data_IF_681098968665
#
_entry.id   IF_681098968665
#
_cell.length_a   1.000
_cell.length_b   1.000
_cell.length_c   1.000
_cell.angle_alpha   90.00
_cell.angle_beta   90.00
_cell.angle_gamma   90.00
#
_symmetry.space_group_name_H-M   'P 1'
#
loop_
_entity.id
_entity.type
_entity.pdbx_description
1 polymer ?
#
# COMPACT_ATOMS: atom_id res chain seq x y z
N UNK A 1 25.91 -16.30 -6.45
CA UNK A 1 24.57 -16.93 -6.62
C UNK A 1 23.09 -16.62 -5.94
N UNK A 2 21.95 -16.25 -6.93
CA UNK A 2 21.09 -15.72 -5.95
C UNK A 2 20.76 -16.66 -5.05
N UNK A 3 20.61 -16.07 -3.82
CA UNK A 3 19.93 -16.85 -2.66
C UNK A 3 18.60 -16.92 -2.91
N UNK A 4 17.84 -18.18 -2.68
CA UNK A 4 16.43 -18.41 -2.42
C UNK A 4 16.05 -17.86 -1.52
N UNK A 5 16.95 -18.03 -0.37
CA UNK A 5 16.08 -17.68 0.68
C UNK A 5 16.20 -16.06 0.90
N UNK A 6 16.45 -15.59 -0.32
CA UNK A 6 16.05 -13.83 -0.49
C UNK A 6 14.67 -13.52 -1.38
N UNK A 7 14.33 -14.30 -2.32
CA UNK A 7 13.48 -14.55 -2.92
C UNK A 7 12.07 -14.88 -2.01
N UNK A 8 12.45 -16.16 -1.01
CA UNK A 8 11.46 -16.14 -0.12
C UNK A 8 10.96 -15.11 0.38
N UNK A 9 11.90 -14.43 1.32
CA UNK A 9 11.80 -13.51 2.20
C UNK A 9 11.53 -11.92 1.54
N UNK A 10 10.96 -11.50 0.34
CA UNK A 10 10.78 -10.36 -0.22
C UNK A 10 9.43 -10.16 0.56
N UNK A 11 9.22 -8.85 1.11
CA UNK A 11 8.55 -7.97 2.12
C UNK A 11 7.65 -7.31 1.66
N UNK A 12 6.00 -6.88 1.94
CA UNK A 12 5.01 -5.82 2.06
C UNK A 12 6.31 -4.67 1.45
N UNK A 13 7.33 -4.09 2.34
CA UNK A 13 7.93 -3.27 2.75
C UNK A 13 9.17 -2.84 1.37
N UNK A 14 9.20 -4.43 0.98
CA UNK A 14 10.28 -4.06 -0.42
C UNK A 14 9.40 -4.12 -1.34
N UNK A 15 8.31 -4.50 -1.65
CA UNK A 15 7.72 -4.69 -2.69
C UNK A 15 6.87 -2.80 -3.02
N UNK A 16 6.75 -1.82 -1.69
CA UNK A 16 6.35 -0.99 -1.75
C UNK A 16 7.50 -0.34 -2.23
N UNK A 17 8.80 -0.20 -1.95
CA UNK A 17 9.91 0.45 -2.48
C UNK A 17 9.82 0.52 -4.03
N UNK A 18 9.62 -1.01 -4.40
CA UNK A 18 9.77 -0.94 -5.99
C UNK A 18 9.06 -0.29 -6.56
N UNK A 19 7.75 -0.20 -5.95
CA UNK A 19 6.49 0.41 -6.33
C UNK A 19 6.91 2.29 -6.90
N UNK A 20 7.15 1.99 -5.39
CA UNK A 20 7.35 4.06 -5.55
C UNK A 20 8.91 4.39 -6.30
N UNK A 21 9.50 3.83 -6.71
CA UNK A 21 11.30 3.85 -7.42
C UNK A 21 10.19 3.44 -8.92
N UNK A 22 9.62 2.80 -9.39
CA UNK A 22 8.56 2.62 -9.98
C UNK A 22 7.78 3.95 -11.07
N UNK A 23 6.88 4.58 -9.99
CA UNK A 23 5.81 5.81 -10.39
C UNK A 23 7.41 7.00 -10.36
N UNK A 24 8.33 7.16 -9.59
CA UNK A 24 9.18 7.79 -9.69
C UNK A 24 9.53 7.85 -10.98
N UNK A 25 10.33 6.81 -11.75
CA UNK A 25 10.60 6.50 -12.93
C UNK A 25 9.70 6.86 -13.76
N UNK A 26 8.23 6.57 -13.80
CA UNK A 26 7.04 6.27 -14.92
C UNK A 26 6.40 7.85 -15.16
N UNK A 27 7.17 8.62 -14.00
CA UNK A 27 6.46 9.93 -13.90
C UNK A 27 5.40 9.80 -13.39
N UNK A 28 4.69 9.04 -12.83
CA UNK A 28 3.15 8.59 -12.45
C UNK A 28 2.13 9.23 -11.28
N UNK A 29 1.38 9.55 -11.27
CA UNK A 29 0.44 9.93 -10.10
C UNK A 29 0.24 8.26 -9.44
N UNK A 30 -0.68 8.79 -8.11
CA UNK A 30 -1.58 7.96 -7.71
C UNK A 30 -2.44 7.62 -8.60
N UNK A 31 -3.28 8.58 -8.98
CA UNK A 31 -4.43 8.60 -10.16
C UNK A 31 -3.99 8.00 -11.17
N UNK A 32 -3.24 8.17 -11.80
CA UNK A 32 -2.69 7.11 -12.70
C UNK A 32 -2.66 6.03 -12.88
N UNK A 33 -2.38 5.76 -11.43
CA UNK A 33 -1.77 4.00 -11.29
C UNK A 33 -2.92 3.35 -10.77
N UNK A 34 -3.85 3.93 -10.38
CA UNK A 34 -5.52 4.10 -9.94
C UNK A 34 -6.23 3.22 -10.92
N UNK A 35 -6.42 4.50 -12.26
CA UNK A 35 -6.99 4.44 -13.56
C UNK A 35 -6.56 2.59 -14.12
N UNK A 36 -5.26 2.44 -14.12
CA UNK A 36 -4.25 1.48 -14.72
C UNK A 36 -4.93 0.26 -14.17
N UNK A 37 -5.36 0.11 -12.97
CA UNK A 37 -5.84 -1.02 -12.30
C UNK A 37 -7.16 -1.01 -11.51
N UNK A 38 -7.77 -0.14 -12.33
CA UNK A 38 -9.22 0.47 -12.02
C UNK A 38 -9.87 0.12 -10.54
N UNK A 39 -8.94 0.84 -9.66
CA UNK A 39 -9.41 1.03 -8.16
C UNK A 39 -9.84 2.71 -8.03
N UNK A 40 -10.09 2.97 -6.70
CA UNK A 40 -9.84 4.24 -6.22
C UNK A 40 -8.25 4.42 -6.26
N UNK A 41 -7.75 6.08 -6.72
CA UNK A 41 -6.57 6.63 -5.89
C UNK A 41 -6.49 6.19 -4.09
N UNK A 42 -7.21 6.65 -3.72
CA UNK A 42 -6.85 6.37 -1.95
C UNK A 42 -6.56 4.68 -1.74
N UNK A 43 -7.85 3.83 -2.31
CA UNK A 43 -7.65 2.48 -1.81
C UNK A 43 -6.21 1.72 -2.35
N UNK A 44 -5.67 2.53 -3.82
CA UNK A 44 -4.56 2.11 -4.31
C UNK A 44 -3.54 2.26 -3.38
N UNK A 45 -3.35 3.84 -3.46
CA UNK A 45 -2.12 4.36 -2.17
C UNK A 45 -1.84 3.28 -0.72
N UNK A 46 -2.72 3.27 0.34
CA UNK A 46 -3.22 2.29 0.72
C UNK A 46 -2.93 0.76 0.86
N UNK A 47 -2.98 0.31 -0.14
CA UNK A 47 -2.75 -0.94 -0.84
C UNK A 47 -1.27 -0.99 -1.25
N UNK A 48 -0.55 -0.46 -1.80
CA UNK A 48 1.08 0.05 -2.09
C UNK A 48 1.46 0.05 -1.31
N UNK A 49 0.92 0.92 0.26
CA UNK A 49 1.60 1.04 1.35
C UNK A 49 1.65 -0.35 2.19
N UNK A 50 0.79 -1.66 2.24
CA UNK A 50 0.95 -2.21 2.69
C UNK A 50 -0.13 -2.74 3.44
N UNK A 51 -1.09 -1.36 3.49
CA UNK A 51 -2.25 -1.69 4.75
C UNK A 51 -3.53 -1.78 3.87
N UNK A 52 -3.82 -3.10 2.93
CA UNK A 52 -4.56 -3.60 2.22
C UNK A 52 -4.20 -4.58 1.48
N UNK A 53 -4.60 -5.90 1.46
CA UNK A 53 -4.39 -6.74 0.24
C UNK A 53 -4.69 -6.78 -0.80
N UNK A 54 -3.97 -6.85 -1.75
CA UNK A 54 -4.69 -6.83 -3.31
C UNK A 54 -5.05 -8.25 -3.52
N UNK A 55 -6.87 -7.78 -4.36
CA UNK A 55 -7.09 -9.41 -5.00
C UNK A 55 -5.83 -9.71 -6.08
N UNK A 56 -6.20 -11.16 -6.02
CA UNK A 56 -5.58 -11.80 -7.03
C UNK A 56 -5.15 -10.98 -7.80
N UNK A 57 -6.35 -10.77 -8.72
CA UNK A 57 -6.48 -10.44 -10.19
C UNK A 57 -5.85 -8.77 -10.45
N UNK A 58 -6.15 -8.47 -9.45
CA UNK A 58 -5.36 -6.96 -9.06
C UNK A 58 -4.01 -7.04 -8.95
N UNK A 59 -3.30 -7.85 -8.08
CA UNK A 59 -2.09 -7.94 -7.94
C UNK A 59 -1.19 -8.15 -8.73
N UNK A 60 -2.04 -8.98 -9.70
CA UNK A 60 -1.28 -9.70 -10.88
C UNK A 60 -1.06 -8.25 -11.77
N UNK A 61 -1.99 -7.25 -11.86
CA UNK A 61 -2.17 -6.13 -13.04
C UNK A 61 -1.53 -5.36 -12.65
N UNK A 62 -0.82 -5.25 -11.16
CA UNK A 62 -0.39 -3.98 -10.14
C UNK A 62 1.05 -4.82 -10.97
N UNK A 63 1.52 -5.90 -10.85
CA UNK A 63 2.82 -6.02 -11.27
C UNK A 63 3.28 -6.18 -12.81
N UNK A 64 2.38 -5.94 -13.62
CA UNK A 64 2.47 -5.72 -15.24
C UNK A 64 2.41 -4.09 -15.29
N UNK A 65 1.76 -3.43 -14.73
CA UNK A 65 1.26 -2.14 -15.16
C UNK A 65 2.60 -1.56 -14.47
N UNK A 66 3.22 -1.73 -13.31
CA UNK A 66 4.58 -1.36 -12.23
C UNK A 66 5.60 -2.23 -13.19
N UNK A 67 5.70 -3.45 -13.58
CA UNK A 67 7.05 -3.91 -14.17
C UNK A 67 8.07 -4.33 -13.11
N UNK A 68 7.02 -4.59 -12.18
CA UNK A 68 7.54 -5.62 -10.58
C UNK A 68 8.10 -6.78 -10.89
N UNK A 69 8.96 -7.64 -10.21
CA UNK A 69 9.48 -8.96 -9.93
C UNK A 69 8.22 -9.78 -9.85
N UNK A 70 7.96 -10.77 -10.72
CA UNK A 70 7.10 -11.92 -10.34
C UNK A 70 6.97 -12.44 -8.81
N UNK A 71 7.44 -12.35 -8.01
CA UNK A 71 7.61 -12.58 -6.65
C UNK A 71 6.79 -11.18 -6.19
N UNK A 72 6.36 -10.03 -6.39
CA UNK A 72 5.96 -9.25 -5.89
C UNK A 72 4.25 -9.53 -5.77
N UNK A 73 4.01 -10.54 -7.07
CA UNK A 73 2.33 -10.75 -7.01
C UNK A 73 2.08 -11.46 -5.74
N UNK A 74 2.36 -12.18 -5.21
CA UNK A 74 1.99 -13.10 -4.13
C UNK A 74 1.85 -12.08 -2.73
N UNK A 75 3.15 -11.63 -2.75
CA UNK A 75 3.40 -10.12 -1.07
C UNK A 75 2.06 -9.50 -1.47
N UNK A 76 2.01 -8.85 -2.63
CA UNK A 76 1.08 -7.96 -2.57
C UNK A 76 -0.76 -8.61 -2.43
N UNK A 77 -0.68 -9.95 -2.75
CA UNK A 77 -2.11 -10.40 -2.32
C UNK A 77 -2.25 -11.03 -0.78
N UNK A 78 -0.87 -10.79 -0.05
CA UNK A 78 -0.91 -11.30 1.79
C UNK A 78 -2.02 -10.85 2.22
N UNK A 79 -2.69 -11.08 3.65
CA UNK A 79 -2.74 -10.07 4.46
C UNK A 79 -1.95 -8.52 4.90
N UNK A 80 -2.88 -7.74 5.12
CA UNK A 80 -1.83 -6.89 4.93
C UNK A 80 -1.16 -6.47 6.87
N UNK A 81 -0.21 -5.83 6.71
CA UNK A 81 0.40 -5.70 7.94
C UNK A 81 -0.05 -4.48 8.59
N UNK A 82 -0.53 -4.54 9.54
CA UNK A 82 -1.29 -2.90 9.98
C UNK A 82 -0.22 -2.68 11.59
N UNK A 83 1.26 -2.57 10.68
CA UNK A 83 1.51 -2.00 12.05
C UNK A 83 1.91 -0.34 11.97
N UNK A 84 1.81 0.66 13.05
CA UNK A 84 2.18 1.42 13.29
C UNK A 84 2.96 1.97 14.02
N UNK A 85 3.98 2.82 13.26
CA UNK A 85 5.41 3.02 14.04
C UNK A 85 5.40 4.13 15.45
N UNK A 86 3.75 4.71 15.66
CA UNK A 86 3.61 5.67 16.70
C UNK A 86 2.16 5.39 16.97
N UNK A 87 1.71 5.24 18.16
CA UNK A 87 0.32 5.30 18.92
C UNK A 87 -0.73 6.72 18.38
N UNK A 88 0.75 7.35 18.69
CA UNK A 88 -0.38 8.50 18.68
C UNK A 88 0.65 9.77 17.35
N UNK A 89 0.43 9.58 16.20
CA UNK A 89 0.98 10.63 14.61
C UNK A 89 1.46 11.68 15.36
N UNK A 90 2.30 11.71 14.61
CA UNK A 90 2.97 13.56 15.06
C UNK A 90 2.96 14.44 13.72
N UNK A 91 3.00 13.56 12.71
CA UNK A 91 2.65 14.58 11.24
C UNK A 91 1.43 15.24 11.70
N UNK A 92 1.60 16.90 11.35
CA UNK A 92 0.32 17.53 11.76
C UNK A 92 -0.98 17.26 11.13
N UNK A 93 -1.18 16.70 9.94
CA UNK A 93 -1.99 16.42 8.87
C UNK A 93 -2.88 15.06 9.54
N UNK A 94 -2.17 14.36 9.70
CA UNK A 94 -2.68 12.99 10.35
C UNK A 94 -2.85 13.14 11.65
N UNK A 95 -2.13 13.84 12.80
CA UNK A 95 -2.84 14.51 13.83
C UNK A 95 -3.78 15.01 13.82
N UNK A 96 -4.64 15.78 12.94
CA UNK A 96 -5.64 16.54 12.97
C UNK A 96 -6.90 15.67 12.76
N UNK A 97 -6.68 14.35 11.87
CA UNK A 97 -7.33 13.44 11.30
C UNK A 97 -7.62 12.50 12.99
N UNK A 98 -6.49 12.62 13.76
CA UNK A 98 -6.24 11.74 15.24
C UNK A 98 -6.91 12.55 16.10
N UNK A 99 -6.96 14.08 16.10
CA UNK A 99 -8.17 14.88 17.17
C UNK A 99 -9.74 14.21 16.59
N UNK A 100 -9.76 14.61 15.10
CA UNK A 100 -11.20 14.57 14.75
C UNK A 100 -11.78 13.29 15.56
N UNK A 101 -10.89 11.97 15.18
CA UNK A 101 -11.62 10.75 15.51
C UNK A 101 -11.97 10.71 17.04
N UNK A 102 -10.80 11.43 17.66
CA UNK A 102 -10.87 11.66 19.15
C UNK A 102 -12.05 12.33 19.61
N UNK A 103 -12.19 12.92 19.07
CA UNK A 103 -13.55 13.86 19.58
C UNK A 103 -14.81 13.17 18.93
N UNK A 104 -14.97 12.96 17.97
CA UNK A 104 -16.47 12.65 17.06
C UNK A 104 -16.37 10.80 17.10
N UNK A 105 -15.78 10.03 17.45
CA UNK A 105 -15.71 8.72 17.46
C UNK A 105 -16.42 8.14 17.73
N UNK A 106 -16.67 8.51 19.27
CA UNK A 106 -18.14 7.81 20.21
C UNK A 106 -18.97 8.66 19.12
N UNK A 107 -19.09 9.66 18.44
CA UNK A 107 -20.38 10.30 18.74
C UNK A 107 -20.93 9.31 17.24
N UNK A 108 -20.04 8.75 16.39
CA UNK A 108 -20.08 8.69 15.34
C UNK A 108 -20.49 7.12 15.47
N UNK A 109 -19.98 6.62 16.16
CA UNK A 109 -20.54 4.92 16.72
C UNK A 109 -22.24 4.86 17.53
N UNK A 110 -22.28 5.84 18.10
CA UNK A 110 -23.42 6.03 18.73
C UNK A 110 -24.56 6.70 18.19
N UNK A 111 -24.31 6.99 16.29
CA UNK A 111 -25.63 7.32 15.53
C UNK A 111 -25.63 6.16 14.62
#
# INVERSE_FOLDING_TARGET
MKDLTMDALMTKEDVTALILSAKKQAGLTWEDIAEKIDMSPIWTHSAAMGMNAFPPEKAKLMVTVMGLPQEAESVLAESPTKIWEQAVPTDPCIYRFYEIVGVYGPTLKAL
#
